data_IF_525632317415
#
_entry.id   IF_525632317415
#
_cell.length_a   1.000
_cell.length_b   1.000
_cell.length_c   1.000
_cell.angle_alpha   90.00
_cell.angle_beta   90.00
_cell.angle_gamma   90.00
#
_symmetry.space_group_name_H-M   'P 1'
#
loop_
_entity.id
_entity.type
_entity.pdbx_description
1 polymer ?
#
# COMPACT_ATOMS: atom_id res chain seq x y z
N UNK A 1 -15.89 -30.14 47.57
CA UNK A 1 -14.74 -28.91 47.88
C UNK A 1 -14.04 -28.14 47.24
N UNK A 2 -13.61 -28.88 46.24
CA UNK A 2 -12.66 -29.01 44.82
C UNK A 2 -13.08 -28.55 43.75
N UNK A 3 -14.80 -29.29 43.59
CA UNK A 3 -15.73 -28.31 42.71
C UNK A 3 -15.88 -26.96 42.82
N UNK A 4 -15.81 -26.39 43.66
CA UNK A 4 -16.25 -25.23 44.42
C UNK A 4 -14.70 -23.97 43.48
N UNK A 5 -13.68 -24.63 44.18
CA UNK A 5 -12.54 -23.61 44.02
C UNK A 5 -12.17 -23.48 42.45
N UNK A 6 -12.62 -25.21 41.73
CA UNK A 6 -12.20 -24.74 40.15
C UNK A 6 -13.36 -24.21 39.44
N UNK A 7 -14.40 -23.72 39.75
CA UNK A 7 -15.99 -22.97 39.28
C UNK A 7 -15.22 -21.71 39.61
N UNK A 8 -14.76 -20.94 40.71
CA UNK A 8 -14.03 -19.70 40.80
C UNK A 8 -13.18 -19.05 40.43
N UNK A 9 -12.02 -20.29 40.01
CA UNK A 9 -10.99 -20.16 39.56
C UNK A 9 -11.31 -19.64 37.96
N UNK A 10 -12.36 -20.42 37.52
CA UNK A 10 -13.09 -19.93 36.23
C UNK A 10 -13.57 -18.81 35.72
N UNK A 11 -14.72 -18.26 36.74
CA UNK A 11 -15.23 -16.82 36.72
C UNK A 11 -14.39 -16.01 36.99
N UNK A 12 -12.85 -16.53 37.72
CA UNK A 12 -11.73 -14.98 37.66
C UNK A 12 -11.21 -15.06 36.34
N UNK A 13 -10.55 -16.23 36.18
CA UNK A 13 -10.17 -16.23 34.52
C UNK A 13 -10.35 -15.38 33.22
N UNK A 14 -11.93 -15.90 33.04
CA UNK A 14 -12.72 -14.93 32.19
C UNK A 14 -13.05 -13.36 32.52
N UNK A 15 -13.21 -12.98 33.76
CA UNK A 15 -13.23 -12.05 34.17
C UNK A 15 -11.90 -10.83 34.04
N UNK A 16 -10.62 -11.76 34.20
CA UNK A 16 -9.64 -11.57 33.75
C UNK A 16 -9.06 -11.24 32.80
N UNK A 17 -9.43 -12.30 31.93
CA UNK A 17 -9.95 -11.85 30.36
C UNK A 17 -9.92 -10.73 30.01
N UNK A 18 -11.64 -10.79 30.03
CA UNK A 18 -12.38 -9.66 29.86
C UNK A 18 -11.86 -8.07 29.90
N UNK A 19 -11.29 -8.09 31.03
CA UNK A 19 -10.31 -6.66 31.35
C UNK A 19 -9.26 -6.72 30.06
N UNK A 20 -8.76 -7.66 30.65
CA UNK A 20 -7.26 -7.50 29.82
C UNK A 20 -7.96 -7.15 28.12
N UNK A 21 -8.54 -8.32 27.58
CA UNK A 21 -9.62 -7.66 26.46
C UNK A 21 -9.85 -6.11 26.10
N UNK A 22 -10.51 -5.47 27.10
CA UNK A 22 -11.40 -4.56 26.83
C UNK A 22 -9.96 -3.27 26.95
N UNK A 23 -8.46 -3.66 27.98
CA UNK A 23 -8.01 -2.34 28.04
C UNK A 23 -6.69 -2.79 26.17
N UNK A 24 -6.36 -3.87 25.59
CA UNK A 24 -5.50 -4.26 25.01
C UNK A 24 -6.18 -3.92 23.46
N UNK A 25 -8.03 -4.43 23.23
CA UNK A 25 -8.49 -4.09 22.07
C UNK A 25 -8.18 -2.34 21.61
N UNK A 26 -8.84 -1.40 21.94
CA UNK A 26 -8.53 -0.09 21.53
C UNK A 26 -7.47 0.34 21.16
N UNK A 27 -5.78 -0.17 22.13
CA UNK A 27 -4.44 0.04 21.24
C UNK A 27 -4.27 -0.52 20.18
N UNK A 28 -4.43 -1.78 19.85
CA UNK A 28 -4.49 -2.87 18.85
C UNK A 28 -5.33 -2.21 17.45
N UNK A 29 -6.41 -1.75 17.98
CA UNK A 29 -7.45 -1.22 16.57
C UNK A 29 -6.76 0.17 16.29
N UNK A 30 -6.14 0.55 17.09
CA UNK A 30 -5.53 2.57 16.91
C UNK A 30 -4.38 2.60 15.94
N UNK A 31 -4.06 0.98 16.40
CA UNK A 31 -2.78 0.42 15.38
C UNK A 31 -2.52 0.46 14.05
N UNK A 32 -3.71 -0.44 14.10
CA UNK A 32 -4.70 -0.82 12.76
C UNK A 32 -5.34 0.14 11.84
N UNK A 33 -5.63 1.31 12.48
CA UNK A 33 -6.24 1.87 12.48
C UNK A 33 -6.03 3.26 11.15
N UNK A 34 -4.33 3.62 12.17
CA UNK A 34 -3.47 4.26 11.41
C UNK A 34 -2.49 3.40 10.34
N UNK A 35 -2.11 2.48 10.19
CA UNK A 35 -1.63 1.52 9.40
C UNK A 35 -2.43 1.59 7.93
N UNK A 36 -3.55 1.94 8.04
CA UNK A 36 -4.69 1.64 7.11
C UNK A 36 -4.59 2.79 6.47
N UNK A 37 -4.83 4.20 7.15
CA UNK A 37 -5.17 5.76 7.04
C UNK A 37 -3.79 5.82 6.58
N UNK A 38 -2.76 5.93 6.72
CA UNK A 38 -1.33 5.95 6.58
C UNK A 38 -1.06 5.42 5.07
N UNK A 39 -1.29 3.70 4.83
CA UNK A 39 -1.59 3.65 3.15
C UNK A 39 -2.35 4.34 2.58
N UNK A 40 -3.38 4.80 2.90
CA UNK A 40 -4.65 5.64 2.17
C UNK A 40 -3.79 6.79 1.95
N UNK A 41 -3.22 7.40 2.43
CA UNK A 41 -2.90 9.34 2.29
C UNK A 41 -1.67 8.77 1.46
N UNK A 42 -0.46 7.69 1.23
CA UNK A 42 0.30 7.32 0.48
C UNK A 42 0.16 6.92 -0.54
N UNK A 43 -0.80 6.33 -0.92
CA UNK A 43 -1.81 5.87 -2.34
C UNK A 43 -2.45 7.10 -3.02
N UNK A 44 -3.06 8.29 -2.11
CA UNK A 44 -3.60 9.26 -2.60
C UNK A 44 -2.66 10.44 -3.09
N UNK A 45 -1.20 10.44 -2.28
CA UNK A 45 -0.15 11.47 -2.85
C UNK A 45 0.02 11.08 -3.86
N UNK A 46 0.41 9.38 -4.38
CA UNK A 46 0.90 8.99 -5.68
C UNK A 46 -0.11 8.87 -7.00
N UNK A 47 -1.62 8.75 -6.60
CA UNK A 47 -2.72 9.19 -7.71
C UNK A 47 -2.80 10.80 -7.91
N UNK A 48 -2.24 11.79 -7.27
CA UNK A 48 -1.85 13.27 -7.16
C UNK A 48 -0.33 13.72 -7.99
N UNK A 49 0.48 12.67 -7.84
CA UNK A 49 1.86 12.68 -8.62
C UNK A 49 1.59 12.18 -9.85
N UNK A 50 0.80 11.13 -10.29
CA UNK A 50 0.66 10.62 -11.44
C UNK A 50 -0.36 11.24 -12.36
N UNK A 51 -1.35 12.08 -11.67
CA UNK A 51 -1.96 13.08 -12.96
C UNK A 51 -1.21 13.81 -13.47
N UNK A 52 -0.17 14.79 -11.72
CA UNK A 52 0.36 15.59 -12.86
C UNK A 52 0.86 15.37 -13.43
N UNK A 53 2.33 14.21 -13.55
CA UNK A 53 2.49 14.03 -14.67
C UNK A 53 2.13 14.02 -16.20
N UNK A 54 1.41 12.86 -16.36
CA UNK A 54 0.39 12.81 -17.28
C UNK A 54 0.09 14.11 -18.00
N UNK A 55 -0.27 14.88 -17.17
CA UNK A 55 -1.21 16.14 -17.79
C UNK A 55 0.31 16.94 -18.34
N UNK A 56 1.51 16.83 -17.98
CA UNK A 56 2.87 17.24 -18.16
C UNK A 56 3.39 16.40 -19.61
N UNK A 57 2.90 15.58 -19.65
CA UNK A 57 3.06 14.65 -21.08
C UNK A 57 2.26 15.05 -21.58
N UNK A 58 0.76 14.94 -21.68
CA UNK A 58 0.33 15.93 -22.47
C UNK A 58 0.06 17.00 -22.99
N UNK A 59 0.41 17.64 -22.07
CA UNK A 59 0.58 19.28 -22.18
C UNK A 59 2.20 20.10 -22.68
N UNK A 60 2.93 19.35 -22.38
CA UNK A 60 4.19 19.49 -22.54
C UNK A 60 4.79 19.92 -24.07
N UNK A 61 5.08 21.35 -24.77
CA UNK A 61 5.94 21.34 -25.75
C UNK A 61 7.06 20.64 -26.00
N UNK A 62 7.98 21.09 -25.14
CA UNK A 62 9.37 19.80 -24.94
C UNK A 62 9.58 18.82 -24.99
N UNK A 63 11.10 18.67 -25.60
CA UNK A 63 10.47 17.15 -25.20
C UNK A 63 11.06 16.53 -24.42
N UNK A 64 12.25 17.28 -23.61
CA UNK A 64 13.29 17.18 -22.79
C UNK A 64 11.97 16.71 -20.74
N UNK A 65 11.29 18.13 -20.95
CA UNK A 65 10.02 17.93 -20.09
C UNK A 65 9.38 16.76 -19.98
N UNK A 66 8.62 16.22 -21.22
CA UNK A 66 8.06 15.28 -21.56
C UNK A 66 8.82 13.85 -21.22
N UNK A 67 10.00 13.63 -21.78
CA UNK A 67 11.48 12.62 -21.05
C UNK A 67 11.31 12.69 -19.27
N UNK A 68 11.20 13.86 -18.76
CA UNK A 68 11.37 13.95 -17.24
C UNK A 68 10.47 13.02 -16.88
N UNK A 69 8.59 13.39 -17.62
CA UNK A 69 7.36 13.77 -16.98
C UNK A 69 7.39 11.54 -17.47
N UNK A 70 7.93 11.48 -18.30
CA UNK A 70 7.85 9.84 -18.78
C UNK A 70 8.69 9.29 -17.31
N UNK A 71 9.69 9.12 -17.35
CA UNK A 71 10.86 8.55 -16.41
C UNK A 71 9.85 8.68 -14.77
N UNK A 72 9.58 9.60 -14.12
CA UNK A 72 8.53 9.59 -13.19
C UNK A 72 7.40 9.10 -13.50
N UNK A 73 6.74 8.39 -14.55
CA UNK A 73 5.33 7.51 -14.61
C UNK A 73 6.27 6.30 -14.12
N UNK A 74 7.45 5.79 -14.99
CA UNK A 74 8.14 5.10 -15.05
C UNK A 74 8.01 3.91 -13.78
N UNK A 75 8.79 5.18 -12.94
CA UNK A 75 9.61 4.86 -11.96
C UNK A 75 8.26 4.41 -10.89
N UNK A 76 7.05 5.22 -10.80
CA UNK A 76 5.60 4.84 -10.17
C UNK A 76 5.12 3.54 -10.69
N UNK A 77 6.12 2.59 -12.02
CA UNK A 77 5.26 1.60 -12.80
C UNK A 77 3.72 1.99 -13.20
N UNK A 78 3.61 3.20 -13.23
CA UNK A 78 2.68 3.45 -13.82
C UNK A 78 2.13 2.70 -14.97
N UNK A 79 3.05 3.03 -16.25
CA UNK A 79 3.48 3.07 -17.52
C UNK A 79 3.63 1.38 -17.60
N UNK A 80 4.25 0.34 -17.16
CA UNK A 80 4.46 -0.78 -16.97
C UNK A 80 2.48 -1.46 -17.07
N UNK A 81 2.02 -0.89 -15.94
CA UNK A 81 0.97 -1.62 -15.14
C UNK A 81 -0.27 -1.32 -16.62
N UNK A 82 -0.27 0.12 -17.34
CA UNK A 82 -0.82 0.35 -17.86
C UNK A 82 -0.92 -0.25 -19.56
N UNK A 83 0.68 -0.46 -19.61
CA UNK A 83 0.45 -1.12 -20.89
C UNK A 83 0.29 -2.78 -21.18
N UNK A 84 0.76 -3.73 -19.46
CA UNK A 84 0.42 -4.98 -19.33
C UNK A 84 -1.03 -5.35 -19.27
N UNK A 85 -1.75 -4.59 -18.48
CA UNK A 85 -2.93 -5.37 -18.05
C UNK A 85 -4.36 -4.49 -18.64
N UNK A 86 -3.99 -3.48 -19.99
CA UNK A 86 -4.67 -3.16 -20.33
C UNK A 86 -6.05 -3.85 -21.23
N UNK A 87 -5.72 -5.02 -21.62
CA UNK A 87 -6.65 -6.18 -21.97
C UNK A 87 -8.38 -5.84 -21.48
N UNK A 88 -8.95 -5.43 -21.91
CA UNK A 88 -10.83 -6.01 -21.69
C UNK A 88 -11.58 -4.86 -20.53
N UNK A 89 -10.77 -3.41 -20.74
CA UNK A 89 -11.46 -2.34 -20.10
C UNK A 89 -12.09 -2.32 -18.68
N UNK A 90 -11.68 -3.98 -17.77
CA UNK A 90 -11.80 -3.39 -16.58
C UNK A 90 -10.74 -2.94 -15.69
N UNK A 91 -10.13 -2.10 -16.01
CA UNK A 91 -8.56 -1.78 -15.89
C UNK A 91 -9.03 -0.34 -15.03
N UNK A 92 -8.85 -0.78 -13.22
CA UNK A 92 -8.21 0.07 -12.23
C UNK A 92 -6.83 0.14 -11.89
N UNK A 93 -6.70 1.48 -12.01
CA UNK A 93 -5.22 1.89 -11.82
C UNK A 93 -4.56 1.93 -10.71
N UNK A 94 -5.08 1.74 -9.06
CA UNK A 94 -5.01 1.25 -8.10
C UNK A 94 -5.28 -0.10 -8.30
N UNK A 95 -5.62 -0.90 -8.23
CA UNK A 95 -5.64 -2.07 -7.73
C UNK A 95 -4.92 -3.10 -8.70
N UNK A 96 -4.69 -2.76 -9.77
CA UNK A 96 -3.34 -3.11 -10.84
C UNK A 96 -2.11 -2.36 -10.28
N UNK A 97 -2.29 -1.36 -10.35
CA UNK A 97 -0.49 -1.14 -9.50
C UNK A 97 0.11 -1.50 -8.59
N UNK A 98 -0.86 -1.60 -7.48
CA UNK A 98 -0.61 -2.89 -6.22
C UNK A 98 -0.67 -3.92 -6.39
N UNK A 99 -1.59 -4.82 -7.21
CA UNK A 99 -1.10 -6.23 -7.46
C UNK A 99 0.39 -6.69 -8.74
N UNK A 100 0.34 -5.45 -9.34
CA UNK A 100 1.81 -5.55 -10.21
C UNK A 100 3.25 -5.67 -9.18
N UNK A 101 3.19 -4.35 -8.33
CA UNK A 101 4.15 -4.04 -7.04
C UNK A 101 3.91 -5.14 -6.47
N UNK A 102 2.92 -5.90 -5.76
CA UNK A 102 2.89 -7.53 -5.16
C UNK A 102 3.75 -8.55 -5.95
N UNK A 103 3.68 -8.62 -7.26
CA UNK A 103 3.90 -9.55 -8.45
C UNK A 103 5.41 -9.26 -8.69
N UNK A 104 5.87 -8.51 -7.99
CA UNK A 104 7.59 -8.18 -8.21
C UNK A 104 8.05 -9.10 -7.35
N UNK A 105 9.82 -9.43 -8.05
CA UNK A 105 10.36 -10.32 -6.90
C UNK A 105 11.10 -9.19 -6.28
N UNK A 106 12.02 -9.31 -5.43
CA UNK A 106 13.33 -8.24 -4.61
C UNK A 106 14.23 -8.08 -6.20
N UNK A 107 14.26 -8.88 -6.44
CA UNK A 107 15.48 -8.85 -7.80
C UNK A 107 14.78 -7.97 -8.89
N UNK A 108 13.79 -8.17 -9.45
CA UNK A 108 12.98 -7.25 -9.97
C UNK A 108 12.76 -5.64 -10.10
N UNK A 109 12.45 -5.53 -8.57
CA UNK A 109 12.31 -4.50 -8.14
C UNK A 109 14.07 -3.77 -8.52
N UNK A 110 15.53 -4.59 -7.94
CA UNK A 110 16.65 -4.14 -8.22
C UNK A 110 16.91 -3.64 -9.59
N UNK A 111 16.36 -4.45 -10.36
CA UNK A 111 16.61 -3.77 -11.91
C UNK A 111 16.06 -2.80 -12.33
N UNK A 112 14.69 -2.77 -11.66
CA UNK A 112 13.70 -1.38 -12.00
C UNK A 112 14.11 0.08 -11.32
N UNK A 113 14.84 -0.20 -9.90
CA UNK A 113 15.52 0.90 -9.46
C UNK A 113 16.81 1.38 -10.18
N UNK A 114 17.65 0.19 -10.68
CA UNK A 114 19.00 0.22 -11.75
C UNK A 114 18.60 1.16 -13.13
N UNK A 115 17.02 0.36 -13.63
CA UNK A 115 16.61 1.61 -14.89
C UNK A 115 16.45 2.79 -14.33
N UNK A 116 15.70 3.02 -13.16
CA UNK A 116 15.37 4.33 -12.80
C UNK A 116 16.37 5.18 -12.55
N UNK A 117 17.67 4.65 -12.34
CA UNK A 117 18.76 5.47 -12.31
C UNK A 117 19.18 5.64 -10.94
N UNK A 118 18.81 4.92 -9.91
CA UNK A 118 19.09 4.71 -8.68
C UNK A 118 20.13 3.83 -8.34
N UNK A 119 21.59 4.07 -8.85
CA UNK A 119 22.94 3.80 -8.87
C UNK A 119 23.86 4.68 -8.65
N UNK A 120 23.71 5.32 -7.15
CA UNK A 120 25.21 6.09 -6.10
C UNK A 120 24.91 5.22 -4.90
#
# INVERSE_FOLDING_TARGET
MQLMKVSAMFVFAVSAFALLYRTYFPIVKDIWVDRIRNKKNAVDETEGIVQSNLSKLRKAGDSVEKAAAFVVLMNLSYVLVHTLVNKGNNYNDRVQSLKFRKSLTPETLTRLRSLEGEHE
#
